data_IF_532487936514
#
_entry.id   IF_532487936514
#
_cell.length_a   1.000
_cell.length_b   1.000
_cell.length_c   1.000
_cell.angle_alpha   90.00
_cell.angle_beta   90.00
_cell.angle_gamma   90.00
#
_symmetry.space_group_name_H-M   'P 1'
#
loop_
_entity.id
_entity.type
_entity.pdbx_description
1 polymer ?
#
# COMPACT_ATOMS: atom_id res chain seq x y z
N UNK A 1 -45.83 38.41 -67.64
CA UNK A 1 -44.52 39.00 -67.43
C UNK A 1 -44.66 38.92 -65.70
N UNK A 2 -45.43 39.78 -65.37
CA UNK A 2 -45.95 40.68 -64.14
C UNK A 2 -46.20 38.99 -62.97
N UNK A 3 -47.33 38.64 -63.68
CA UNK A 3 -47.19 37.09 -62.17
C UNK A 3 -46.40 36.43 -61.84
N UNK A 4 -45.10 36.43 -63.13
CA UNK A 4 -44.25 35.22 -62.96
C UNK A 4 -42.83 36.09 -61.68
N UNK A 5 -42.51 37.56 -62.12
CA UNK A 5 -42.12 38.21 -60.99
C UNK A 5 -42.62 38.07 -59.73
N UNK A 6 -43.94 38.21 -59.50
CA UNK A 6 -45.10 37.93 -57.98
C UNK A 6 -44.73 36.78 -58.01
N UNK A 7 -44.64 35.72 -58.16
CA UNK A 7 -44.59 34.01 -57.94
C UNK A 7 -42.65 34.09 -57.49
N UNK A 8 -42.08 34.46 -58.19
CA UNK A 8 -40.54 34.66 -58.32
C UNK A 8 -40.35 35.43 -56.38
N UNK A 9 -41.10 36.63 -56.25
CA UNK A 9 -40.80 37.44 -55.58
C UNK A 9 -41.33 37.06 -54.08
N UNK A 10 -42.57 36.14 -54.17
CA UNK A 10 -43.14 35.04 -52.73
C UNK A 10 -42.13 33.94 -52.52
N UNK A 11 -41.73 33.40 -53.54
CA UNK A 11 -40.66 32.20 -53.01
C UNK A 11 -39.15 33.18 -52.29
N UNK A 12 -38.89 33.82 -53.07
CA UNK A 12 -37.90 34.50 -52.40
C UNK A 12 -37.92 34.93 -50.88
N UNK A 13 -39.42 35.35 -50.47
CA UNK A 13 -39.69 35.57 -48.75
C UNK A 13 -39.91 34.65 -48.25
N UNK A 14 -39.88 33.60 -48.97
CA UNK A 14 -40.22 32.14 -48.04
C UNK A 14 -38.99 31.39 -47.36
N UNK A 15 -37.75 31.46 -48.71
CA UNK A 15 -36.45 31.32 -48.30
C UNK A 15 -36.11 32.22 -47.93
N UNK A 16 -36.02 33.38 -47.63
CA UNK A 16 -35.57 34.39 -46.64
C UNK A 16 -36.52 33.85 -44.82
N UNK A 17 -37.39 33.93 -44.75
CA UNK A 17 -37.60 33.10 -43.70
C UNK A 17 -37.30 32.63 -43.56
N UNK A 18 -37.40 31.33 -43.89
CA UNK A 18 -36.62 29.71 -43.45
C UNK A 18 -35.36 29.94 -43.46
N UNK A 19 -34.26 30.55 -44.04
CA UNK A 19 -32.75 31.01 -43.80
C UNK A 19 -32.72 31.70 -42.48
N UNK A 20 -33.52 32.57 -42.20
CA UNK A 20 -33.85 33.51 -40.86
C UNK A 20 -34.26 32.10 -39.80
N UNK A 21 -35.40 31.62 -40.13
CA UNK A 21 -35.36 30.56 -39.27
C UNK A 21 -34.27 29.73 -38.82
N UNK A 22 -34.04 29.56 -39.98
CA UNK A 22 -32.75 27.90 -39.47
C UNK A 22 -31.60 28.77 -38.92
N UNK A 23 -31.29 30.16 -38.81
CA UNK A 23 -30.36 30.98 -38.27
C UNK A 23 -30.61 31.18 -36.95
N UNK A 24 -32.04 31.14 -36.37
CA UNK A 24 -32.53 31.44 -34.94
C UNK A 24 -32.51 29.97 -34.32
N UNK A 25 -33.00 28.79 -35.29
CA UNK A 25 -32.84 27.34 -34.85
C UNK A 25 -31.82 26.60 -34.51
N UNK A 26 -30.53 27.47 -35.57
CA UNK A 26 -29.39 26.51 -35.10
C UNK A 26 -28.73 26.98 -33.90
N UNK A 27 -28.07 26.09 -32.65
CA UNK A 27 -27.40 26.49 -31.60
C UNK A 27 -26.45 26.99 -31.62
N UNK A 28 -26.31 28.77 -31.35
CA UNK A 28 -24.99 29.15 -31.21
C UNK A 28 -24.40 28.64 -30.02
N UNK A 29 -22.94 28.05 -31.08
CA UNK A 29 -21.72 27.30 -30.06
C UNK A 29 -21.28 28.66 -29.18
N UNK A 30 -21.52 28.70 -27.87
CA UNK A 30 -21.38 29.11 -26.38
C UNK A 30 -19.68 28.79 -26.34
N UNK A 31 -19.15 29.76 -27.13
CA UNK A 31 -17.71 30.24 -26.46
C UNK A 31 -17.86 30.47 -24.91
N UNK A 32 -16.65 29.98 -24.14
CA UNK A 32 -16.64 30.04 -22.96
C UNK A 32 -16.86 31.64 -22.58
N UNK A 33 -18.36 31.87 -22.10
CA UNK A 33 -18.42 33.41 -21.90
C UNK A 33 -17.73 34.33 -20.60
N UNK A 34 -17.47 33.27 -19.64
CA UNK A 34 -16.73 33.94 -18.78
C UNK A 34 -16.39 32.59 -17.73
N UNK A 35 -15.45 32.15 -18.02
CA UNK A 35 -14.85 30.77 -17.82
C UNK A 35 -12.99 30.76 -18.06
N UNK A 36 -11.97 30.84 -16.92
CA UNK A 36 -10.94 31.24 -17.24
C UNK A 36 -9.45 30.26 -17.10
N UNK A 37 -8.96 29.70 -16.87
CA UNK A 37 -7.75 29.29 -16.69
C UNK A 37 -8.15 28.00 -16.00
N UNK A 38 -9.17 26.58 -16.48
CA UNK A 38 -9.50 26.14 -16.00
C UNK A 38 -8.84 24.76 -16.59
N UNK A 39 -8.85 23.54 -15.03
CA UNK A 39 -8.05 22.11 -15.31
C UNK A 39 -9.05 21.48 -14.39
N UNK A 40 -8.84 20.03 -15.00
CA UNK A 40 -9.14 19.10 -14.10
C UNK A 40 -7.96 17.69 -13.56
N UNK A 41 -7.72 17.83 -12.20
CA UNK A 41 -7.30 16.78 -11.90
C UNK A 41 -7.71 15.24 -11.38
N UNK A 42 -7.04 14.41 -12.10
CA UNK A 42 -7.86 12.96 -11.74
C UNK A 42 -6.76 12.45 -11.00
N UNK A 43 -7.10 11.27 -9.86
CA UNK A 43 -6.12 10.71 -8.92
C UNK A 43 -5.88 9.32 -10.01
N UNK A 44 -6.48 8.85 -10.59
CA UNK A 44 -5.97 7.93 -11.09
C UNK A 44 -6.82 8.18 -12.72
N UNK A 45 -6.24 7.95 -13.97
CA UNK A 45 -6.06 8.32 -15.12
C UNK A 45 -6.56 6.73 -16.24
N UNK A 46 -6.62 5.63 -15.81
CA UNK A 46 -6.73 4.73 -15.70
C UNK A 46 -8.03 4.32 -16.70
N UNK A 47 -8.02 3.35 -17.98
CA UNK A 47 -9.17 2.71 -18.07
C UNK A 47 -9.87 2.45 -16.84
N UNK A 48 -11.38 2.43 -16.92
CA UNK A 48 -12.43 1.94 -15.83
C UNK A 48 -11.88 1.93 -14.71
N UNK A 49 -10.68 2.61 -14.23
CA UNK A 49 -9.83 3.03 -12.66
C UNK A 49 -11.53 4.18 -11.82
N UNK A 50 -11.68 3.71 -10.83
CA UNK A 50 -12.34 4.62 -10.18
C UNK A 50 -11.43 5.82 -9.59
N UNK A 51 -11.86 7.30 -9.77
CA UNK A 51 -10.86 8.44 -9.69
C UNK A 51 -11.80 9.74 -8.80
N UNK A 52 -10.96 10.27 -8.26
CA UNK A 52 -11.32 11.12 -7.91
C UNK A 52 -11.09 12.58 -9.07
N UNK A 53 -11.62 13.74 -8.77
CA UNK A 53 -11.64 15.02 -9.52
C UNK A 53 -11.71 16.23 -8.79
N UNK A 54 -10.24 16.73 -9.39
CA UNK A 54 -10.32 18.07 -8.73
C UNK A 54 -10.26 19.27 -9.90
N UNK A 55 -12.02 19.88 -9.75
CA UNK A 55 -11.83 20.84 -10.98
C UNK A 55 -11.38 22.51 -10.59
N UNK A 56 -10.46 22.78 -11.12
CA UNK A 56 -10.08 24.30 -10.70
C UNK A 56 -10.59 25.59 -12.10
N UNK A 57 -10.88 26.56 -11.74
CA UNK A 57 -11.10 27.61 -12.91
C UNK A 57 -11.70 28.47 -12.45
N UNK A 58 -11.04 30.38 -12.82
CA UNK A 58 -11.88 31.68 -12.65
C UNK A 58 -13.09 31.47 -13.04
N UNK A 59 -13.70 33.07 -12.75
CA UNK A 59 -14.87 33.08 -13.06
C UNK A 59 -14.40 34.73 -13.96
N UNK A 60 -15.07 34.78 -14.75
CA UNK A 60 -15.14 37.13 -15.00
C UNK A 60 -16.16 37.29 -14.80
N UNK A 61 -16.86 36.98 -14.40
CA UNK A 61 -18.27 37.66 -13.91
C UNK A 61 -18.78 36.86 -12.81
N UNK A 62 -19.26 37.52 -11.44
CA UNK A 62 -19.91 37.18 -10.22
C UNK A 62 -21.77 36.49 -10.97
N UNK A 63 -21.28 35.56 -9.90
CA UNK A 63 -22.54 35.07 -9.86
C UNK A 63 -23.70 35.10 -8.50
N UNK A 64 -24.36 35.69 -8.96
CA UNK A 64 -25.75 35.48 -7.67
C UNK A 64 -26.28 34.63 -6.53
N UNK A 65 -26.63 34.79 -5.50
CA UNK A 65 -27.09 33.55 -4.81
C UNK A 65 -28.43 32.91 -5.50
N UNK A 66 -27.87 31.53 -5.24
CA UNK A 66 -28.81 30.62 -5.66
C UNK A 66 -28.71 30.06 -7.45
N UNK A 67 -27.21 30.80 -7.69
CA UNK A 67 -27.04 30.32 -8.82
C UNK A 67 -26.18 29.07 -8.91
N UNK A 68 -26.25 28.04 -9.64
CA UNK A 68 -25.96 26.87 -9.90
C UNK A 68 -24.98 26.38 -11.15
N UNK A 69 -23.97 24.97 -10.81
CA UNK A 69 -22.98 24.55 -11.37
C UNK A 69 -23.50 23.01 -11.90
N UNK A 70 -23.45 22.83 -13.23
CA UNK A 70 -23.88 21.50 -13.72
C UNK A 70 -22.59 20.93 -14.49
N UNK A 71 -22.07 19.73 -13.54
CA UNK A 71 -20.68 19.28 -14.36
C UNK A 71 -21.50 17.62 -14.81
N UNK A 72 -21.39 17.82 -16.09
CA UNK A 72 -21.83 16.53 -16.90
C UNK A 72 -20.87 15.69 -16.77
N UNK A 73 -20.47 14.32 -16.53
CA UNK A 73 -19.42 13.63 -16.83
C UNK A 73 -19.73 12.82 -18.24
N UNK A 74 -18.60 12.67 -19.35
CA UNK A 74 -18.87 11.80 -20.56
C UNK A 74 -19.75 10.61 -20.46
N UNK A 75 -20.49 10.33 -21.56
CA UNK A 75 -21.20 8.92 -21.34
C UNK A 75 -20.82 7.51 -21.20
N UNK A 76 -19.66 7.34 -21.48
CA UNK A 76 -18.35 6.71 -21.16
C UNK A 76 -17.82 6.67 -19.65
N UNK A 77 -18.18 7.26 -19.21
CA UNK A 77 -17.84 7.45 -17.82
C UNK A 77 -19.29 7.12 -16.60
N UNK A 78 -19.00 6.53 -15.41
CA UNK A 78 -20.43 6.44 -14.43
C UNK A 78 -19.92 7.01 -13.49
N UNK A 79 -20.85 7.65 -13.03
CA UNK A 79 -20.60 8.45 -11.67
C UNK A 79 -21.62 7.13 -10.55
N UNK A 80 -21.03 6.65 -9.40
CA UNK A 80 -21.57 5.55 -9.08
C UNK A 80 -23.07 5.64 -7.74
N UNK A 81 -23.72 4.72 -7.55
CA UNK A 81 -24.60 5.22 -6.89
C UNK A 81 -24.46 4.11 -5.33
N UNK A 82 -23.80 4.57 -4.52
CA UNK A 82 -23.28 4.20 -3.39
C UNK A 82 -24.00 4.79 -1.98
N UNK A 83 -23.41 4.39 -0.63
CA UNK A 83 -23.83 5.28 0.07
C UNK A 83 -22.88 5.31 1.14
N UNK A 84 -21.32 5.31 0.21
CA UNK A 84 -20.02 5.60 0.52
C UNK A 84 -19.73 6.81 -0.71
N UNK A 85 -20.61 7.53 -1.50
CA UNK A 85 -20.36 8.44 -2.08
C UNK A 85 -21.78 9.27 -1.57
N UNK A 86 -21.81 10.12 -1.15
CA UNK A 86 -22.74 11.11 -0.39
C UNK A 86 -22.45 12.66 -0.62
N UNK A 87 -23.64 13.13 -1.35
CA UNK A 87 -23.21 14.84 -1.60
C UNK A 87 -22.73 15.83 -0.60
N UNK A 88 -23.34 15.54 0.49
CA UNK A 88 -22.65 16.42 1.63
C UNK A 88 -21.36 15.90 2.08
N UNK A 89 -20.71 15.19 1.79
CA UNK A 89 -19.53 14.32 2.23
C UNK A 89 -18.41 14.50 1.28
N UNK A 90 -18.58 13.63 -0.45
CA UNK A 90 -18.04 13.80 -1.08
C UNK A 90 -18.02 14.86 -2.29
N UNK A 91 -18.76 15.83 -1.96
CA UNK A 91 -18.84 16.91 -3.38
C UNK A 91 -18.20 18.43 -2.56
N UNK A 92 -17.21 19.31 -2.74
CA UNK A 92 -17.17 20.22 -1.79
C UNK A 92 -16.50 21.33 -3.14
N UNK A 93 -16.54 22.72 -2.71
CA UNK A 93 -16.32 23.93 -3.53
C UNK A 93 -15.40 24.92 -2.49
N UNK A 94 -14.43 25.16 -2.83
CA UNK A 94 -13.18 26.69 -2.69
C UNK A 94 -14.00 27.73 -3.42
N UNK A 95 -13.54 28.54 -2.76
CA UNK A 95 -13.77 30.35 -3.28
C UNK A 95 -12.79 31.42 -3.00
N UNK A 96 -11.70 30.82 -3.83
CA UNK A 96 -10.33 31.80 -3.06
C UNK A 96 -9.63 30.90 -2.20
N UNK A 97 -9.76 29.78 -1.91
CA UNK A 97 -8.98 28.56 -0.89
C UNK A 97 -10.55 28.39 0.16
N UNK A 98 -11.19 29.25 0.49
CA UNK A 98 -12.28 29.34 1.47
C UNK A 98 -13.02 28.38 0.90
N UNK A 99 -13.11 27.30 1.60
CA UNK A 99 -14.78 26.42 2.07
C UNK A 99 -15.95 26.70 2.03
N UNK A 100 -16.42 26.10 1.06
CA UNK A 100 -18.00 26.76 1.08
C UNK A 100 -18.40 25.10 1.58
N UNK A 101 -19.42 25.70 2.99
CA UNK A 101 -20.75 24.93 3.70
C UNK A 101 -21.87 24.04 2.29
N UNK A 102 -21.58 23.10 2.36
CA UNK A 102 -22.62 22.40 1.08
C UNK A 102 -23.15 20.90 2.04
N UNK A 103 -24.24 21.02 1.69
CA UNK A 103 -25.64 20.23 2.60
C UNK A 103 -26.07 19.26 1.20
N UNK A 104 -27.17 18.38 1.49
CA UNK A 104 -28.38 17.79 1.08
C UNK A 104 -29.55 18.61 0.41
N UNK A 105 -29.56 19.86 1.23
CA UNK A 105 -30.37 20.52 1.28
C UNK A 105 -30.62 22.31 1.00
N UNK A 106 -30.45 22.97 0.20
CA UNK A 106 -30.55 24.15 -0.30
C UNK A 106 -31.46 25.05 1.35
N UNK A 107 -30.33 26.30 1.83
CA UNK A 107 -30.35 26.87 3.11
C UNK A 107 -30.18 28.20 2.77
N UNK A 108 -30.11 29.00 3.42
CA UNK A 108 -29.94 30.19 3.80
C UNK A 108 -28.16 30.36 3.66
N UNK A 109 -27.58 29.34 4.55
CA UNK A 109 -26.09 29.49 4.99
C UNK A 109 -25.35 28.01 4.30
N UNK A 110 -25.68 27.26 3.84
CA UNK A 110 -25.29 26.11 3.28
C UNK A 110 -25.86 25.91 1.72
N UNK A 111 -24.91 25.48 0.60
CA UNK A 111 -24.79 25.90 -0.75
C UNK A 111 -25.52 23.76 -0.36
N UNK A 112 -26.29 23.61 -1.84
CA UNK A 112 -27.07 22.60 -2.52
C UNK A 112 -26.21 21.47 -3.21
N UNK A 113 -26.10 20.15 -2.96
CA UNK A 113 -24.91 19.70 -3.78
C UNK A 113 -26.36 18.49 -3.84
N UNK A 114 -26.58 18.07 -5.47
CA UNK A 114 -27.04 16.69 -5.70
C UNK A 114 -26.50 15.80 -6.81
N UNK A 115 -26.31 14.82 -6.35
CA UNK A 115 -25.94 13.29 -7.24
C UNK A 115 -26.97 12.64 -8.49
N UNK A 116 -26.33 12.63 -9.36
CA UNK A 116 -27.66 12.07 -10.43
C UNK A 116 -26.34 11.42 -11.04
N UNK A 117 -26.33 9.54 -10.45
CA UNK A 117 -25.57 9.01 -10.88
C UNK A 117 -25.79 8.47 -12.25
N UNK A 118 -24.98 7.35 -12.64
CA UNK A 118 -24.99 6.87 -14.22
C UNK A 118 -23.94 7.49 -15.26
N UNK A 119 -24.66 6.98 -16.16
CA UNK A 119 -23.43 7.18 -17.74
C UNK A 119 -24.21 8.14 -18.80
N UNK A 120 -24.48 9.40 -19.09
CA UNK A 120 -23.51 10.25 -18.34
C UNK A 120 -24.36 10.58 -16.88
N UNK A 121 -23.20 11.08 -15.95
CA UNK A 121 -23.74 11.52 -14.35
C UNK A 121 -23.94 12.36 -14.49
N UNK A 122 -24.36 13.01 -13.44
CA UNK A 122 -24.21 14.70 -13.08
C UNK A 122 -24.33 14.74 -11.77
N UNK A 123 -23.36 15.66 -11.42
CA UNK A 123 -23.41 16.72 -10.00
C UNK A 123 -23.84 17.94 -10.69
N UNK A 124 -24.46 18.33 -9.50
CA UNK A 124 -25.08 19.71 -9.72
C UNK A 124 -24.42 20.45 -7.94
N UNK A 125 -24.58 21.36 -7.78
CA UNK A 125 -23.87 22.31 -6.88
C UNK A 125 -24.14 23.24 -7.00
N UNK A 126 -25.38 23.88 -6.03
CA UNK A 126 -26.46 25.33 -6.19
C UNK A 126 -25.71 25.97 -5.04
N UNK A 127 -25.42 27.21 -5.25
CA UNK A 127 -25.35 28.20 -4.02
C UNK A 127 -26.08 28.33 -3.25
N UNK A 128 -26.25 29.08 -1.86
CA UNK A 128 -26.82 29.20 -0.84
C UNK A 128 -27.42 30.23 -1.37
N UNK A 129 -29.02 30.50 -0.21
CA UNK A 129 -30.10 31.52 -0.82
C UNK A 129 -29.53 33.14 -0.47
N UNK A 130 -28.03 33.28 0.16
CA UNK A 130 -27.61 34.54 0.46
C UNK A 130 -26.55 35.20 -0.07
N UNK A 131 -25.71 34.13 -0.27
CA UNK A 131 -24.31 34.47 -0.54
C UNK A 131 -23.97 34.10 -2.39
N UNK A 132 -23.73 34.98 -2.91
CA UNK A 132 -22.79 34.73 -4.48
C UNK A 132 -21.70 34.52 -4.63
N UNK A 133 -21.28 34.57 -5.69
CA UNK A 133 -19.98 34.50 -5.82
C UNK A 133 -19.16 35.61 -6.74
N UNK A 134 -17.89 36.57 -5.91
CA UNK A 134 -17.44 37.66 -6.62
C UNK A 134 -17.20 37.58 -8.01
N UNK A 135 -16.89 38.72 -8.98
CA UNK A 135 -15.57 38.27 -10.08
C UNK A 135 -14.29 38.10 -9.73
N UNK A 136 -14.22 37.56 -10.61
CA UNK A 136 -12.41 37.10 -10.56
C UNK A 136 -11.94 36.08 -9.08
N UNK A 137 -13.26 35.42 -9.18
CA UNK A 137 -12.56 34.42 -8.03
C UNK A 137 -11.99 33.31 -8.56
N UNK A 138 -11.48 32.53 -7.91
CA UNK A 138 -11.11 31.36 -8.08
C UNK A 138 -11.55 29.74 -7.69
N UNK A 139 -11.74 29.26 -8.51
CA UNK A 139 -12.69 28.22 -7.50
C UNK A 139 -12.23 26.25 -7.97
N UNK A 140 -12.88 26.02 -6.69
CA UNK A 140 -11.77 24.56 -7.02
C UNK A 140 -13.29 23.61 -6.21
N UNK A 141 -13.63 22.70 -7.55
CA UNK A 141 -14.42 21.92 -7.10
C UNK A 141 -13.62 20.49 -6.82
N UNK A 142 -14.18 19.98 -5.58
CA UNK A 142 -13.25 18.19 -5.42
C UNK A 142 -15.13 17.62 -5.50
N UNK A 143 -14.21 16.48 -6.16
CA UNK A 143 -15.69 15.10 -6.13
C UNK A 143 -14.62 13.56 -5.97
N UNK A 144 -15.20 13.34 -4.57
CA UNK A 144 -14.60 12.00 -4.59
C UNK A 144 -14.41 11.82 -2.84
N UNK A 145 -13.46 11.09 -2.41
CA UNK A 145 -12.66 10.64 -1.72
C UNK A 145 -11.84 11.37 -0.70
N UNK A 146 -11.74 12.76 -1.33
CA UNK A 146 -10.17 13.47 -1.31
C UNK A 146 -10.60 14.77 -0.54
N UNK A 147 -12.06 15.22 -0.45
CA UNK A 147 -13.00 16.20 0.27
C UNK A 147 -12.08 16.01 1.90
N UNK A 148 -12.68 17.47 2.53
CA UNK A 148 -12.08 17.61 3.65
C UNK A 148 -13.29 17.00 4.39
N UNK A 149 -14.56 16.52 3.74
CA UNK A 149 -15.70 15.97 4.80
C UNK A 149 -15.83 14.69 4.65
N UNK A 150 -14.66 14.01 3.85
CA UNK A 150 -14.90 12.50 3.73
C UNK A 150 -14.89 11.45 4.99
N UNK A 151 -15.77 10.05 5.67
CA UNK A 151 -15.12 9.15 5.92
C UNK A 151 -13.68 8.75 5.35
N UNK A 152 -12.86 8.65 6.73
CA UNK A 152 -11.89 8.28 6.30
C UNK A 152 -11.37 6.57 6.57
N UNK A 153 -12.12 5.48 7.12
CA UNK A 153 -12.04 4.43 7.37
C UNK A 153 -13.17 4.45 8.04
N UNK A 154 -13.57 2.88 7.65
CA UNK A 154 -14.54 1.85 8.12
C UNK A 154 -14.15 0.46 8.89
N UNK A 155 -14.52 0.30 10.09
CA UNK A 155 -14.18 -1.03 10.82
C UNK A 155 -15.20 -1.81 10.57
N UNK A 156 -15.04 -3.36 10.21
CA UNK A 156 -15.63 -4.39 10.57
C UNK A 156 -14.76 -5.18 11.48
N UNK A 157 -15.34 -5.63 12.72
CA UNK A 157 -14.66 -6.42 13.75
C UNK A 157 -15.22 -8.06 13.27
N UNK A 158 -14.75 -8.92 12.92
CA UNK A 158 -14.90 -10.31 13.24
C UNK A 158 -14.73 -11.25 13.70
N UNK A 159 -15.59 -11.94 14.82
CA UNK A 159 -14.49 -12.69 16.21
C UNK A 159 -13.98 -13.69 15.23
N UNK A 160 -14.19 -14.05 13.97
CA UNK A 160 -12.78 -15.49 13.48
C UNK A 160 -11.66 -14.99 12.17
N UNK A 161 -11.88 -14.00 11.46
CA UNK A 161 -11.04 -13.01 10.92
C UNK A 161 -10.07 -11.69 11.62
N UNK A 162 -10.47 -11.26 12.95
CA UNK A 162 -10.03 -10.02 13.34
C UNK A 162 -10.94 -8.59 12.85
N UNK A 163 -10.35 -7.75 12.89
CA UNK A 163 -10.92 -6.36 12.58
C UNK A 163 -10.07 -5.94 11.06
N UNK A 164 -10.92 -5.44 10.02
CA UNK A 164 -10.63 -5.39 9.07
C UNK A 164 -11.21 -3.59 9.00
N UNK A 165 -9.83 -2.96 8.80
CA UNK A 165 -10.05 -1.32 8.63
C UNK A 165 -10.33 -1.05 6.71
N UNK A 166 -11.27 -1.01 6.35
CA UNK A 166 -11.43 -0.34 5.07
C UNK A 166 -11.76 0.72 4.93
N UNK A 167 -11.04 1.71 3.32
CA UNK A 167 -11.30 3.09 3.41
C UNK A 167 -13.06 3.06 3.05
N UNK A 168 -13.66 4.29 4.35
CA UNK A 168 -15.22 4.02 4.07
C UNK A 168 -15.79 5.15 2.96
N UNK A 169 -15.25 6.28 2.38
CA UNK A 169 -15.87 6.49 1.23
C UNK A 169 -14.70 5.82 0.35
N UNK A 170 -15.05 6.59 -0.86
CA UNK A 170 -14.51 5.70 -1.94
C UNK A 170 -14.41 6.37 -3.49
N UNK A 171 -13.36 6.24 -4.00
CA UNK A 171 -13.33 7.11 -5.64
C UNK A 171 -14.57 6.79 -6.58
N UNK A 172 -15.45 7.74 -6.39
CA UNK A 172 -17.02 7.39 -6.69
C UNK A 172 -17.08 7.45 -8.40
N UNK A 173 -16.18 8.23 -9.37
CA UNK A 173 -16.27 8.08 -10.42
C UNK A 173 -15.34 6.88 -11.24
N UNK A 174 -16.11 6.28 -12.07
CA UNK A 174 -15.39 5.28 -12.88
C UNK A 174 -15.18 5.93 -14.61
N UNK A 175 -13.49 5.78 -14.95
CA UNK A 175 -13.08 6.11 -15.83
C UNK A 175 -13.75 5.82 -17.09
N UNK A 176 -13.69 6.55 -18.09
CA UNK A 176 -13.77 5.45 -19.84
C UNK A 176 -13.53 4.06 -19.57
N UNK A 177 -14.15 3.33 -20.35
CA UNK A 177 -14.03 2.00 -20.77
C UNK A 177 -13.34 2.23 -21.85
N UNK A 178 -12.58 3.18 -22.69
CA UNK A 178 -11.78 3.42 -23.80
C UNK A 178 -10.88 4.61 -23.67
N UNK A 179 -9.85 4.52 -24.21
CA UNK A 179 -8.85 5.93 -24.06
C UNK A 179 -8.76 6.84 -24.52
N UNK A 180 -7.76 7.89 -24.51
CA UNK A 180 -7.90 9.41 -25.16
C UNK A 180 -8.40 10.30 -24.36
N UNK A 181 -8.11 11.70 -24.86
CA UNK A 181 -8.82 12.71 -24.54
C UNK A 181 -10.33 12.78 -24.30
N UNK A 182 -10.86 13.21 -22.98
CA UNK A 182 -12.29 13.08 -22.96
C UNK A 182 -12.41 14.55 -22.50
N UNK A 183 -13.75 15.01 -21.96
CA UNK A 183 -14.40 16.45 -22.25
C UNK A 183 -15.64 16.20 -21.11
N UNK A 184 -15.14 17.13 -19.80
CA UNK A 184 -16.34 17.03 -18.82
C UNK A 184 -16.94 18.51 -19.04
N UNK A 185 -18.06 18.47 -19.15
CA UNK A 185 -18.82 19.58 -19.26
C UNK A 185 -19.04 20.09 -18.25
N UNK A 186 -19.16 21.52 -17.89
CA UNK A 186 -19.18 22.59 -16.94
C UNK A 186 -20.44 23.81 -17.60
N UNK A 187 -21.13 23.68 -17.08
CA UNK A 187 -22.22 24.84 -17.65
C UNK A 187 -22.75 25.67 -16.04
N UNK A 188 -22.74 26.81 -15.88
CA UNK A 188 -22.87 27.82 -14.62
C UNK A 188 -24.31 28.25 -15.10
N UNK A 189 -25.12 28.80 -14.17
CA UNK A 189 -26.50 28.83 -14.22
C UNK A 189 -26.68 30.50 -13.72
N UNK A 190 -27.17 31.55 -14.04
CA UNK A 190 -27.99 32.45 -13.04
C UNK A 190 -28.89 32.98 -13.41
N UNK A 191 -30.16 32.40 -13.10
CA UNK A 191 -31.42 33.06 -14.24
C UNK A 191 -31.53 32.44 -15.20
N UNK A 192 -30.30 32.16 -15.78
CA UNK A 192 -29.80 31.18 -17.48
C UNK A 192 -28.85 30.90 -17.93
N UNK A 193 -28.07 30.15 -18.40
CA UNK A 193 -26.67 29.95 -18.94
C UNK A 193 -25.35 30.90 -18.69
N UNK A 194 -25.03 31.32 -17.80
CA UNK A 194 -23.74 32.68 -17.91
C UNK A 194 -22.50 31.93 -18.38
N UNK A 195 -22.39 30.89 -18.03
CA UNK A 195 -20.72 30.07 -18.47
C UNK A 195 -20.71 29.07 -18.93
N UNK A 196 -20.02 28.94 -19.41
CA UNK A 196 -19.72 26.84 -19.95
C UNK A 196 -17.80 27.15 -20.00
N UNK A 197 -17.25 25.45 -20.16
CA UNK A 197 -16.04 25.34 -19.82
C UNK A 197 -16.39 23.34 -20.31
N UNK A 198 -15.25 23.57 -21.16
CA UNK A 198 -15.06 21.67 -21.09
C UNK A 198 -13.74 21.08 -20.53
N UNK A 199 -13.37 20.44 -19.92
CA UNK A 199 -12.22 20.27 -18.89
C UNK A 199 -12.17 18.93 -19.73
N UNK A 200 -10.63 19.14 -20.34
CA UNK A 200 -10.20 17.91 -20.93
C UNK A 200 -9.14 16.98 -19.93
N UNK A 201 -9.33 16.12 -20.08
CA UNK A 201 -8.51 14.71 -18.87
C UNK A 201 -7.98 13.64 -20.22
N UNK A 202 -7.05 13.22 -19.90
CA UNK A 202 -6.40 11.81 -20.74
C UNK A 202 -6.91 10.85 -19.72
N UNK A 203 -7.44 9.60 -20.22
CA UNK A 203 -7.59 8.50 -19.99
C UNK A 203 -6.92 7.47 -20.49
N UNK A 204 -5.86 6.42 -19.82
CA UNK A 204 -4.61 6.33 -20.60
C UNK A 204 -4.89 4.22 -19.94
N UNK A 205 -3.98 3.86 -20.78
CA UNK A 205 -3.93 2.40 -20.45
C UNK A 205 -2.77 2.21 -19.47
N UNK A 206 -3.18 1.29 -18.23
CA UNK A 206 -2.30 0.67 -17.89
C UNK A 206 -0.89 0.24 -17.96
N UNK A 207 0.33 0.67 -18.03
CA UNK A 207 1.37 0.07 -18.07
C UNK A 207 1.89 -0.55 -17.38
N UNK A 208 2.00 -1.75 -17.38
CA UNK A 208 2.27 -3.02 -16.74
C UNK A 208 3.55 -3.38 -17.30
N UNK A 209 4.04 -3.88 -16.09
CA UNK A 209 5.86 -4.33 -16.29
C UNK A 209 6.06 -5.94 -16.44
N UNK A 210 4.45 -6.40 -17.09
CA UNK A 210 4.68 -7.74 -16.79
C UNK A 210 4.50 -8.61 -15.78
N UNK A 211 4.29 -9.83 -15.92
CA UNK A 211 4.69 -10.68 -14.04
C UNK A 211 6.42 -10.28 -14.25
N UNK A 212 6.43 -9.41 -13.02
CA UNK A 212 8.06 -9.54 -12.37
C UNK A 212 8.22 -11.17 -11.94
N UNK A 213 9.40 -12.16 -12.22
CA UNK A 213 9.82 -13.11 -12.64
C UNK A 213 10.59 -13.20 -10.93
N UNK A 214 9.85 -12.99 -10.00
CA UNK A 214 10.88 -12.90 -8.52
C UNK A 214 10.74 -14.49 -8.17
N UNK A 215 11.06 -15.37 -8.72
CA UNK A 215 12.12 -16.77 -8.66
C UNK A 215 12.92 -16.93 -8.20
N UNK A 216 13.32 -17.17 -6.83
CA UNK A 216 14.80 -17.39 -6.36
C UNK A 216 15.06 -18.50 -6.53
N UNK A 217 16.70 -18.38 -7.35
CA UNK A 217 17.49 -20.42 -7.71
C UNK A 217 18.75 -20.14 -6.91
N UNK A 218 18.94 -19.61 -5.93
CA UNK A 218 20.57 -19.92 -4.94
C UNK A 218 20.17 -20.50 -4.16
N UNK A 219 20.36 -22.01 -3.93
CA UNK A 219 20.58 -22.32 -2.64
C UNK A 219 21.28 -21.19 -1.66
N UNK A 220 20.78 -22.06 -0.04
CA UNK A 220 21.20 -21.25 0.82
C UNK A 220 22.93 -20.95 1.12
N UNK A 221 23.34 -20.04 1.06
CA UNK A 221 24.07 -19.85 1.99
C UNK A 221 24.42 -20.68 3.47
N UNK A 222 25.19 -21.29 3.72
CA UNK A 222 25.58 -21.98 4.69
C UNK A 222 26.98 -21.25 5.97
N UNK A 223 27.22 -20.78 7.03
CA UNK A 223 28.07 -20.28 7.85
C UNK A 223 28.25 -20.41 9.09
N UNK A 224 28.71 -20.12 9.61
CA UNK A 224 29.23 -20.18 11.46
C UNK A 224 28.95 -21.50 12.09
N UNK A 225 29.67 -22.81 11.82
CA UNK A 225 29.35 -23.83 12.24
C UNK A 225 29.99 -24.40 13.21
N UNK A 226 29.23 -24.90 14.18
CA UNK A 226 29.75 -25.08 15.45
C UNK A 226 29.29 -26.80 16.06
N UNK A 227 30.09 -26.98 16.57
CA UNK A 227 31.76 -26.93 17.40
C UNK A 227 32.81 -26.99 16.73
N UNK A 228 33.51 -25.99 16.57
CA UNK A 228 35.06 -26.01 15.51
C UNK A 228 35.87 -25.94 16.84
N UNK A 229 35.90 -26.26 18.06
CA UNK A 229 37.24 -26.80 19.00
C UNK A 229 36.82 -27.84 19.72
N UNK A 230 38.13 -28.24 20.36
CA UNK A 230 37.96 -29.92 20.96
C UNK A 230 37.35 -29.70 22.63
N UNK A 231 36.29 -31.56 22.27
CA UNK A 231 35.33 -31.35 23.56
C UNK A 231 35.97 -32.42 24.39
N UNK A 232 35.71 -32.28 25.86
CA UNK A 232 36.05 -33.40 26.65
C UNK A 232 35.42 -34.63 26.50
N UNK A 233 36.61 -35.73 26.71
CA UNK A 233 36.12 -37.17 26.56
C UNK A 233 35.07 -37.71 28.03
N UNK A 234 34.45 -36.42 28.44
CA UNK A 234 33.14 -37.26 29.58
C UNK A 234 32.12 -36.71 28.73
N UNK A 235 32.09 -35.70 27.81
CA UNK A 235 31.24 -35.57 26.73
C UNK A 235 30.55 -36.45 25.95
N UNK A 236 29.14 -37.35 25.85
CA UNK A 236 28.97 -38.14 25.13
C UNK A 236 27.40 -37.45 23.93
N UNK A 237 26.90 -36.16 24.29
CA UNK A 237 26.12 -35.99 23.90
C UNK A 237 26.92 -34.22 22.98
N UNK A 238 26.84 -34.14 22.08
CA UNK A 238 27.23 -32.25 21.17
C UNK A 238 26.06 -31.85 20.95
N UNK A 239 25.59 -30.53 20.63
CA UNK A 239 24.70 -29.95 19.89
C UNK A 239 25.52 -29.16 19.22
N UNK A 240 25.41 -29.42 17.21
CA UNK A 240 25.77 -28.78 16.47
C UNK A 240 24.98 -27.62 15.70
N UNK A 241 25.72 -27.09 15.26
CA UNK A 241 25.40 -25.83 14.57
C UNK A 241 25.65 -25.03 13.52
N UNK A 242 24.53 -24.82 12.60
CA UNK A 242 24.89 -23.77 11.84
C UNK A 242 24.02 -22.53 11.23
N UNK A 243 24.53 -21.75 10.64
CA UNK A 243 23.38 -20.74 10.24
C UNK A 243 23.28 -20.21 8.53
N UNK A 244 22.32 -20.21 8.42
CA UNK A 244 22.17 -19.41 6.54
C UNK A 244 21.58 -17.98 6.59
N UNK A 245 21.63 -17.69 5.71
CA UNK A 245 21.34 -16.28 4.90
C UNK A 245 19.67 -15.92 4.52
N UNK A 246 19.25 -17.23 4.19
CA UNK A 246 17.98 -17.66 4.20
C UNK A 246 17.18 -18.33 5.09
N UNK A 247 15.56 -18.57 4.68
CA UNK A 247 14.67 -19.92 5.29
C UNK A 247 15.25 -20.81 4.96
N UNK A 248 15.69 -22.09 5.58
CA UNK A 248 16.39 -23.46 4.93
C UNK A 248 15.75 -24.70 5.72
N UNK A 249 15.40 -25.73 5.38
CA UNK A 249 15.61 -26.89 5.97
C UNK A 249 16.80 -27.41 5.78
N UNK A 250 18.13 -27.74 6.65
CA UNK A 250 19.25 -28.76 7.09
C UNK A 250 19.03 -29.93 7.04
N UNK A 251 19.61 -30.62 6.42
CA UNK A 251 19.76 -31.89 7.05
C UNK A 251 21.56 -32.35 6.70
N UNK A 252 21.92 -33.80 7.42
CA UNK A 252 23.75 -33.88 8.04
C UNK A 252 23.92 -35.84 7.27
N UNK A 253 24.60 -35.65 6.66
CA UNK A 253 25.43 -37.21 6.96
C UNK A 253 26.80 -36.82 8.13
N UNK A 254 27.33 -38.21 7.89
CA UNK A 254 28.59 -38.64 8.44
C UNK A 254 29.45 -39.73 7.19
N UNK A 255 28.75 -39.36 6.12
CA UNK A 255 29.25 -39.73 4.75
C UNK A 255 29.33 -38.73 4.04
N UNK A 256 30.81 -38.44 3.44
CA UNK A 256 30.87 -36.74 2.49
C UNK A 256 30.03 -37.50 1.53
N UNK A 257 29.73 -36.36 0.48
CA UNK A 257 28.81 -36.67 -0.80
C UNK A 257 27.90 -37.01 -0.90
N UNK A 258 27.17 -37.01 0.24
CA UNK A 258 25.44 -37.51 0.24
C UNK A 258 24.82 -36.58 -0.13
N UNK A 259 23.74 -36.70 -1.09
CA UNK A 259 22.53 -36.34 -2.10
C UNK A 259 21.80 -35.47 -1.00
N UNK A 260 21.08 -34.17 -1.18
CA UNK A 260 20.36 -33.61 0.07
C UNK A 260 19.22 -34.77 0.16
N UNK A 261 18.47 -35.17 -0.59
CA UNK A 261 17.73 -35.58 -0.42
C UNK A 261 17.58 -37.00 -0.10
N UNK A 262 18.91 -37.67 0.09
CA UNK A 262 19.02 -39.33 0.74
C UNK A 262 19.96 -38.87 1.68
N UNK A 263 20.15 -37.81 2.32
CA UNK A 263 20.74 -37.32 3.35
C UNK A 263 19.71 -38.33 5.01
N UNK A 264 19.86 -39.14 5.69
CA UNK A 264 18.97 -39.74 6.65
C UNK A 264 18.96 -38.86 7.83
N UNK A 265 19.95 -37.65 8.09
CA UNK A 265 19.70 -36.95 9.38
C UNK A 265 18.78 -35.45 8.75
N UNK A 266 18.22 -34.97 9.71
CA UNK A 266 17.56 -33.89 9.53
C UNK A 266 17.97 -33.31 11.31
N UNK A 267 18.09 -31.86 11.05
CA UNK A 267 18.29 -30.59 12.10
C UNK A 267 16.96 -30.62 12.98
N UNK A 268 17.22 -30.62 14.39
CA UNK A 268 16.13 -30.39 15.01
C UNK A 268 15.46 -29.23 15.77
N UNK A 269 16.50 -27.88 14.99
CA UNK A 269 15.57 -26.99 14.66
C UNK A 269 15.99 -26.57 13.15
N UNK A 270 15.16 -26.01 12.59
CA UNK A 270 15.24 -25.59 11.28
C UNK A 270 14.46 -25.41 10.73
N UNK A 271 14.28 -24.81 9.51
CA UNK A 271 12.95 -24.19 8.65
C UNK A 271 13.14 -22.50 9.29
N UNK A 272 14.69 -22.12 9.59
CA UNK A 272 14.57 -20.29 9.69
C UNK A 272 15.78 -20.75 9.44
N UNK A 273 16.72 -19.17 9.94
CA UNK A 273 18.17 -18.73 9.57
C UNK A 273 18.90 -19.77 10.36
N UNK A 274 18.44 -20.33 11.35
CA UNK A 274 19.32 -21.21 12.87
C UNK A 274 19.41 -22.73 12.77
N UNK A 275 20.24 -23.12 12.51
CA UNK A 275 20.13 -24.81 12.62
C UNK A 275 20.67 -25.98 13.58
N UNK A 276 20.21 -26.26 14.70
CA UNK A 276 20.55 -27.20 15.80
C UNK A 276 20.08 -28.59 15.84
N UNK A 277 21.06 -29.00 16.41
CA UNK A 277 20.77 -30.88 16.14
C UNK A 277 21.58 -31.38 17.38
N UNK A 278 21.34 -32.27 18.51
CA UNK A 278 22.12 -33.05 19.54
C UNK A 278 22.30 -34.65 18.56
N UNK A 279 23.64 -34.30 19.05
CA UNK A 279 24.43 -35.92 18.08
C UNK A 279 25.05 -36.27 19.62
N UNK A 280 24.70 -38.01 19.11
CA UNK A 280 26.03 -38.83 20.14
C UNK A 280 26.89 -38.81 19.25
N UNK A 281 28.95 -38.15 20.64
CA UNK A 281 29.85 -38.60 19.96
C UNK A 281 30.56 -39.77 20.65
N UNK A 282 31.52 -40.00 20.00
CA UNK A 282 32.59 -41.06 20.78
C UNK A 282 33.60 -40.30 20.93
N UNK A 283 33.99 -41.09 22.12
CA UNK A 283 35.53 -40.29 23.20
C UNK A 283 36.51 -40.75 22.69
N UNK A 284 37.68 -39.66 22.34
CA UNK A 284 39.12 -40.31 21.52
C UNK A 284 39.26 -40.65 20.19
N UNK A 285 38.52 -39.73 19.45
CA UNK A 285 37.75 -39.42 17.96
C UNK A 285 37.88 -38.18 17.29
N UNK A 286 37.97 -38.28 16.35
CA UNK A 286 37.44 -36.64 15.32
C UNK A 286 35.89 -37.22 14.52
N UNK A 287 34.83 -36.37 14.41
CA UNK A 287 33.66 -36.20 14.29
C UNK A 287 33.57 -35.48 13.22
N UNK A 288 32.52 -36.00 12.40
CA UNK A 288 32.31 -34.88 11.27
C UNK A 288 31.05 -34.84 10.70
N UNK A 289 30.63 -34.14 10.39
CA UNK A 289 29.01 -33.85 9.69
C UNK A 289 28.72 -33.24 8.60
N UNK A 290 28.47 -33.34 7.73
CA UNK A 290 28.34 -32.93 6.34
C UNK A 290 27.16 -32.50 6.37
N UNK A 291 26.66 -31.30 5.93
CA UNK A 291 25.80 -30.32 6.21
C UNK A 291 25.27 -30.13 5.08
N UNK A 292 23.79 -30.10 4.20
CA UNK A 292 23.11 -29.57 2.79
C UNK A 292 21.96 -29.14 3.27
N UNK A 293 21.45 -27.63 2.87
CA UNK A 293 20.05 -27.25 3.24
C UNK A 293 19.58 -27.12 1.76
N UNK A 294 17.93 -26.50 1.81
CA UNK A 294 17.24 -26.34 0.95
C UNK A 294 16.58 -25.10 1.28
N UNK A 295 16.22 -24.09 0.60
CA UNK A 295 14.96 -23.12 0.55
C UNK A 295 13.74 -23.43 0.70
N UNK A 296 12.86 -22.46 0.88
CA UNK A 296 11.27 -22.78 0.11
C UNK A 296 10.61 -22.71 -1.02
N UNK A 297 11.84 -22.31 -1.97
CA UNK A 297 11.57 -22.05 -3.21
C UNK A 297 11.79 -23.75 -3.40
N UNK A 298 13.17 -24.02 -3.05
CA UNK A 298 13.20 -25.56 -3.30
C UNK A 298 14.53 -26.34 -3.93
N UNK A 299 15.61 -24.95 -3.76
CA UNK A 299 16.73 -24.67 -3.89
C UNK A 299 17.90 -25.15 -3.35
N UNK A 300 18.52 -26.46 -3.33
CA UNK A 300 19.63 -27.01 -2.06
C UNK A 300 21.07 -27.03 -2.63
N UNK A 301 21.78 -27.54 -1.96
CA UNK A 301 23.15 -27.14 -1.96
C UNK A 301 23.93 -28.65 -2.48
N UNK A 302 24.71 -28.35 -3.46
CA UNK A 302 25.57 -29.55 -4.11
C UNK A 302 26.55 -29.86 -3.45
N UNK A 303 27.24 -29.32 -2.77
CA UNK A 303 28.40 -29.39 -2.13
C UNK A 303 27.94 -29.72 -0.53
N UNK A 304 29.23 -30.01 0.19
CA UNK A 304 29.03 -29.90 1.40
C UNK A 304 29.57 -29.41 2.71
N UNK A 305 28.74 -28.69 3.25
CA UNK A 305 29.33 -28.04 4.58
C UNK A 305 29.76 -29.14 5.65
N UNK A 306 31.00 -28.81 5.71
CA UNK A 306 31.92 -29.92 6.96
C UNK A 306 31.71 -28.98 8.76
N UNK A 307 30.81 -29.19 9.02
CA UNK A 307 31.16 -29.38 10.96
C UNK A 307 32.02 -30.86 11.22
N UNK A 308 33.22 -29.66 11.92
CA UNK A 308 34.60 -31.17 12.51
C UNK A 308 34.89 -30.18 13.46
N UNK A 309 34.92 -31.75 14.55
CA UNK A 309 35.86 -31.61 16.11
C UNK A 309 36.39 -32.12 16.57
N UNK A 310 37.06 -32.69 17.49
CA UNK A 310 37.58 -33.70 18.06
C UNK A 310 37.26 -33.93 19.41
N UNK A 311 37.31 -35.17 20.34
CA UNK A 311 36.59 -35.34 21.59
C UNK A 311 37.73 -36.00 22.29
N UNK A 312 38.57 -35.33 22.75
CA UNK A 312 39.45 -35.95 23.53
C UNK A 312 39.18 -37.32 24.45
N UNK A 313 39.82 -38.12 24.80
CA UNK A 313 40.02 -39.74 25.50
C UNK A 313 39.07 -38.93 26.91
N UNK A 314 38.79 -40.06 27.03
CA UNK A 314 38.02 -40.01 28.82
C UNK A 314 39.05 -39.60 29.70
N UNK A 315 39.23 -39.06 30.77
CA UNK A 315 40.49 -38.95 31.80
C UNK A 315 40.24 -40.11 32.29
N UNK A 316 41.07 -40.86 32.91
CA UNK A 316 41.34 -42.16 33.58
C UNK A 316 42.28 -41.64 35.73
N UNK A 317 41.94 -40.91 35.90
CA UNK A 317 41.77 -40.63 37.26
C UNK A 317 41.60 -41.29 38.12
N UNK A 318 42.00 -41.86 39.23
CA UNK A 318 41.39 -42.25 40.31
C UNK A 318 41.58 -41.00 41.30
N UNK A 319 40.56 -40.54 42.09
CA UNK A 319 40.28 -39.73 43.26
C UNK A 319 41.58 -39.76 43.92
N UNK A 320 42.46 -38.77 44.00
CA UNK A 320 43.14 -39.55 45.63
C UNK A 320 42.89 -38.78 46.58
N UNK A 321 42.92 -39.05 48.14
CA UNK A 321 42.93 -37.98 49.09
C UNK A 321 43.67 -37.18 49.38
N UNK A 322 44.67 -36.47 48.47
CA UNK A 322 45.60 -35.68 48.72
C UNK A 322 44.55 -34.37 48.23
N UNK A 323 43.43 -34.28 49.08
CA UNK A 323 43.52 -32.65 49.11
C UNK A 323 44.37 -32.37 50.21
N UNK A 324 45.31 -31.84 49.28
CA UNK A 324 46.48 -31.08 49.90
C UNK A 324 46.08 -29.89 51.13
N UNK A 325 46.04 -30.36 52.46
CA UNK A 325 46.16 -30.09 53.87
C UNK A 325 47.55 -29.78 54.34
N UNK A 326 48.54 -29.70 53.61
CA UNK A 326 49.61 -28.92 53.91
C UNK A 326 49.56 -27.65 54.22
N UNK A 327 48.57 -27.21 55.37
CA UNK A 327 48.68 -25.85 56.37
C UNK A 327 49.09 -26.76 57.76
N UNK A 328 50.44 -26.70 57.97
CA UNK A 328 50.34 -27.15 59.30
C UNK A 328 51.02 -26.39 60.29
N UNK A 329 49.79 -25.17 60.70
CA UNK A 329 49.78 -23.74 61.19
C UNK A 329 50.16 -23.93 62.38
N UNK A 330 51.76 -24.16 63.00
CA UNK A 330 52.29 -22.96 63.55
C UNK A 330 52.56 -22.08 63.48
N UNK A 331 51.69 -21.09 62.97
CA UNK A 331 51.91 -19.66 63.28
C UNK A 331 51.70 -19.00 65.07
N UNK A 332 52.63 -19.35 65.75
CA UNK A 332 52.39 -18.56 66.83
C UNK A 332 52.66 -16.58 66.10
N UNK A 333 51.61 -15.93 65.81
CA UNK A 333 51.53 -14.37 66.12
C UNK A 333 49.96 -14.21 65.56
N UNK A 334 48.92 -14.36 66.69
CA UNK A 334 49.07 -12.54 66.88
C UNK A 334 48.57 -11.14 65.43
N UNK A 335 46.86 -11.22 65.49
CA UNK A 335 47.11 -10.20 64.53
C UNK A 335 46.67 -10.50 63.61
N UNK A 336 45.26 -10.63 63.04
CA UNK A 336 44.92 -10.67 61.55
C UNK A 336 44.94 -9.45 60.65
N UNK A 337 44.87 -9.44 59.37
CA UNK A 337 44.02 -9.14 58.00
C UNK A 337 44.11 -9.95 56.88
N UNK A 338 43.25 -10.21 56.47
CA UNK A 338 42.77 -10.83 55.14
C UNK A 338 42.88 -9.61 54.15
N UNK A 339 42.85 -10.55 52.70
CA UNK A 339 42.60 -9.90 51.76
C UNK A 339 42.85 -10.68 50.88
N UNK A 340 41.48 -11.80 50.18
CA UNK A 340 41.56 -12.46 49.08
C UNK A 340 42.13 -11.55 47.62
N UNK A 341 41.96 -11.99 46.68
CA UNK A 341 41.46 -12.02 44.79
C UNK A 341 41.78 -13.55 44.83
N UNK A 342 41.18 -13.67 43.73
CA UNK A 342 39.89 -13.56 43.36
C UNK A 342 39.23 -14.41 41.90
N UNK A 343 38.70 -15.32 41.85
CA UNK A 343 38.81 -15.89 40.36
C UNK A 343 37.54 -15.46 39.41
N UNK A 344 37.23 -15.24 38.69
CA UNK A 344 36.26 -15.27 37.32
C UNK A 344 36.42 -16.10 36.29
N UNK A 345 34.73 -16.97 37.24
CA UNK A 345 33.83 -17.45 36.55
C UNK A 345 33.01 -16.69 35.31
N UNK A 346 32.86 -16.82 34.31
CA UNK A 346 31.83 -16.28 33.25
C UNK A 346 30.48 -17.83 33.57
N UNK A 347 29.70 -17.55 34.48
CA UNK A 347 28.66 -18.33 34.31
C UNK A 347 27.17 -18.13 33.75
N UNK A 348 27.29 -18.60 32.63
CA UNK A 348 26.20 -18.42 31.65
C UNK A 348 24.83 -18.91 32.30
N UNK A 349 23.47 -18.19 32.40
CA UNK A 349 22.45 -18.03 33.08
C UNK A 349 21.38 -19.03 32.10
N UNK A 350 21.36 -19.96 33.10
CA UNK A 350 19.92 -20.80 32.45
C UNK A 350 18.63 -20.02 33.14
N UNK A 351 17.96 -19.15 32.01
CA UNK A 351 16.34 -18.73 32.71
C UNK A 351 15.55 -20.26 32.22
N UNK A 352 15.16 -20.49 33.44
CA UNK A 352 14.17 -21.66 33.52
C UNK A 352 13.14 -20.66 33.03
N UNK A 353 12.42 -21.38 31.88
CA UNK A 353 10.82 -20.94 31.90
C UNK A 353 9.96 -21.65 32.54
N UNK A 354 9.16 -21.05 34.02
CA UNK A 354 8.49 -21.59 34.25
C UNK A 354 7.57 -21.53 33.42
N UNK A 355 6.28 -23.05 32.99
CA UNK A 355 5.20 -22.96 32.45
C UNK A 355 4.01 -22.35 33.20
N UNK A 356 2.95 -21.39 32.64
CA UNK A 356 1.22 -21.39 33.12
C UNK A 356 0.78 -21.67 31.85
#
# INVERSE_FOLDING_TARGET
MYAVLKSWFAFLVILLVAYFGYVYLTPSSSEARNIINYSDILSDSGLQAQSNHTLNFGIQTALSPSSYFEITFPADFDVMSTTTFSADRNVELYVDGVLRNSSSTLSATEDLVEIFPGSPGVIKYTLNSTDGIPVDSDLEIRIGNHTSKRNIFSETYSTTTGTTTIESDIEPIINSVTGGTKKIDLKIYDGGLVANAGFLIAVLDKVGVGPVDTTEEIPPYRFNGSPSTTITGVTLFVEIFLETDELAVCKYDTVAGTDYFSMPNNFSNTGLIYHTKIVAVVPNSVQQFYVRCIDDEGNYNIDDYLIEFSVSATPTGTSNTDGDVDGDGTGTGNEGTGSGSGGWRNFWFLRRRSSI
#
